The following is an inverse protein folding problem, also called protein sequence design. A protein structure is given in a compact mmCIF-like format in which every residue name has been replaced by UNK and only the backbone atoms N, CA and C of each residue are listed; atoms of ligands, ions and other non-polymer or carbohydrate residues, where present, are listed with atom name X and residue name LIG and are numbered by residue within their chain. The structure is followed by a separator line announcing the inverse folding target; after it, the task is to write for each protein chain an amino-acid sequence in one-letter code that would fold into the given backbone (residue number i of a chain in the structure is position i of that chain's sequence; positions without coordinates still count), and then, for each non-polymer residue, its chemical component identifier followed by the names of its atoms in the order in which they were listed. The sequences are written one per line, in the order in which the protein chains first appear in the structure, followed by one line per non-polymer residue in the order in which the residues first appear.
data_IF_222181811109
#
_entry.id   IF_222181811109
#
_cell.length_a   1.000
_cell.length_b   1.000
_cell.length_c   1.000
_cell.angle_alpha   90.00
_cell.angle_beta   90.00
_cell.angle_gamma   90.00
#
_symmetry.space_group_name_H-M   'P 1'
#
loop_
_entity.id
_entity.type
_entity.pdbx_description
1 polymer ?
#
# COMPACT_ATOMS: atom_id res chain seq x y z
N UNK A 1 4.60 0.97 -21.48
CA UNK A 1 3.55 0.84 -19.83
C UNK A 1 2.84 1.52 -19.34
N UNK A 2 1.09 1.77 -18.78
CA UNK A 2 0.48 2.64 -18.67
C UNK A 2 0.01 1.56 -17.05
N UNK A 3 0.16 2.87 -15.86
CA UNK A 3 -0.54 2.44 -14.56
C UNK A 3 -1.61 2.96 -14.26
N UNK A 4 -2.66 2.09 -13.76
CA UNK A 4 -3.84 2.88 -13.74
C UNK A 4 -4.31 2.78 -11.90
N UNK A 5 -4.26 4.12 -11.76
CA UNK A 5 -4.17 4.66 -10.23
C UNK A 5 -5.48 5.35 -9.83
N UNK A 6 -5.65 5.50 -8.59
CA UNK A 6 -6.29 6.74 -7.94
C UNK A 6 -5.75 7.28 -7.16
N UNK A 7 -5.75 8.52 -6.67
CA UNK A 7 -5.15 9.77 -5.70
C UNK A 7 -4.89 8.98 -4.50
N UNK A 8 -6.07 8.42 -4.32
CA UNK A 8 -6.41 7.88 -2.86
C UNK A 8 -5.88 5.96 -2.32
N UNK A 9 -5.93 5.50 -3.11
CA UNK A 9 -4.86 4.25 -3.16
C UNK A 9 -3.45 3.90 -2.79
N UNK A 10 -3.88 3.73 -1.99
CA UNK A 10 -2.14 3.35 -0.71
C UNK A 10 -1.32 2.22 -2.35
N UNK A 11 -2.18 1.10 -2.06
CA UNK A 11 -1.96 0.19 -3.41
C UNK A 11 -0.98 0.64 -3.87
N UNK A 12 -2.06 0.95 -4.77
CA UNK A 12 -1.28 1.88 -5.98
C UNK A 12 -0.37 2.94 -5.99
N UNK A 13 -0.02 3.67 -4.47
CA UNK A 13 1.06 4.40 -4.58
C UNK A 13 2.41 3.44 -4.19
N UNK A 14 2.10 2.20 -3.26
CA UNK A 14 3.43 1.35 -3.87
C UNK A 14 3.86 1.14 -5.03
N UNK A 15 3.14 0.89 -6.14
CA UNK A 15 3.44 0.49 -7.14
C UNK A 15 3.99 1.95 -8.04
N UNK A 16 3.46 3.03 -7.66
CA UNK A 16 4.25 4.32 -8.28
C UNK A 16 5.62 4.89 -7.83
N UNK A 17 5.49 4.62 -6.49
CA UNK A 17 6.45 4.47 -5.59
C UNK A 17 7.77 3.61 -6.03
N UNK A 18 7.39 2.42 -6.01
CA UNK A 18 8.36 1.26 -6.42
C UNK A 18 9.05 1.84 -8.21
N UNK A 19 8.08 1.78 -8.51
CA UNK A 19 8.51 2.34 -10.63
C UNK A 19 9.55 4.03 -10.50
N UNK A 20 9.42 4.86 -9.78
CA UNK A 20 10.32 5.95 -9.51
C UNK A 20 11.32 5.49 -9.41
N UNK A 21 11.26 5.06 -7.97
CA UNK A 21 12.56 4.15 -7.56
C UNK A 21 13.72 3.17 -8.62
N UNK A 22 13.20 3.10 -9.52
CA UNK A 22 13.27 1.60 -10.29
C UNK A 22 13.89 2.64 -11.68
N UNK A 23 13.31 3.72 -11.84
CA UNK A 23 13.48 5.12 -12.85
C UNK A 23 13.03 4.16 -14.31
N UNK A 24 11.57 3.56 -14.26
CA UNK A 24 10.83 2.66 -15.03
C UNK A 24 10.01 3.86 -15.64
N UNK A 25 10.28 4.20 -16.95
CA UNK A 25 9.17 4.70 -17.75
C UNK A 25 7.57 4.65 -17.63
N UNK A 26 6.90 5.21 -17.31
CA UNK A 26 5.36 4.80 -17.30
C UNK A 26 4.50 5.62 -17.50
N UNK A 27 3.25 5.97 -18.08
CA UNK A 27 2.41 6.69 -18.16
C UNK A 27 1.55 6.26 -16.92
N UNK A 28 0.87 7.63 -16.05
CA UNK A 28 0.22 6.95 -15.11
C UNK A 28 -1.23 7.93 -15.28
N UNK A 29 -2.63 6.82 -15.35
CA UNK A 29 -3.73 6.98 -15.70
C UNK A 29 -4.49 7.30 -14.65
N UNK A 30 -4.45 8.25 -13.88
CA UNK A 30 -5.27 8.63 -12.84
C UNK A 30 -6.88 8.77 -12.64
N UNK A 31 -7.77 7.71 -11.98
CA UNK A 31 -9.00 7.62 -12.29
C UNK A 31 -9.91 7.56 -10.89
N UNK A 32 -10.70 8.51 -10.73
CA UNK A 32 -11.91 8.44 -9.59
C UNK A 32 -13.03 7.37 -10.32
N UNK A 33 -12.54 6.36 -9.10
CA UNK A 33 -13.51 5.27 -8.93
C UNK A 33 -14.41 5.31 -8.12
N UNK A 34 -15.47 6.60 -7.74
CA UNK A 34 -16.53 6.56 -7.66
C UNK A 34 -17.23 7.52 -8.64
N UNK A 35 -17.01 7.90 -10.02
CA UNK A 35 -17.79 8.22 -11.06
C UNK A 35 -17.72 6.91 -12.48
N UNK A 36 -18.59 7.24 -12.69
CA UNK A 36 -19.14 6.19 -13.88
C UNK A 36 -17.51 6.36 -14.73
N UNK A 37 -17.19 5.22 -15.58
CA UNK A 37 -15.70 4.94 -16.02
C UNK A 37 -15.83 3.60 -16.85
N UNK A 38 -15.66 3.23 -17.65
CA UNK A 38 -15.07 2.10 -18.03
C UNK A 38 -13.86 1.03 -18.09
N UNK A 39 -13.46 1.76 -16.90
CA UNK A 39 -12.21 0.96 -16.44
C UNK A 39 -12.32 -0.31 -16.10
N UNK A 40 -13.43 -0.60 -15.78
CA UNK A 40 -14.06 -2.23 -15.75
C UNK A 40 -13.62 -3.01 -16.99
N UNK A 41 -13.34 -2.53 -17.99
CA UNK A 41 -12.97 -2.89 -19.28
C UNK A 41 -11.33 -3.57 -19.68
N UNK A 42 -10.73 -2.57 -18.20
CA UNK A 42 -9.49 -3.15 -17.87
C UNK A 42 -8.94 -3.93 -16.74
N UNK A 43 -9.57 -3.54 -15.46
CA UNK A 43 -9.68 -4.72 -14.43
C UNK A 43 -11.44 -4.76 -14.36
N UNK A 44 -11.46 -5.64 -14.04
CA UNK A 44 -13.49 -6.43 -14.18
C UNK A 44 -14.15 -6.18 -13.11
N UNK A 45 -12.99 -6.20 -11.54
CA UNK A 45 -13.22 -5.96 -10.65
C UNK A 45 -13.16 -4.61 -10.08
N UNK A 46 -12.88 -3.51 -11.32
CA UNK A 46 -12.38 -2.12 -10.78
C UNK A 46 -11.85 -1.89 -9.48
N UNK A 47 -10.90 -2.85 -9.07
CA UNK A 47 -9.95 -2.23 -8.65
C UNK A 47 -8.19 -1.61 -9.08
N UNK A 48 -7.86 -0.86 -8.16
CA UNK A 48 -6.56 -0.56 -8.69
C UNK A 48 -5.81 -0.67 -7.49
N UNK A 49 -4.22 -0.92 -7.91
CA UNK A 49 -3.64 -0.78 -9.19
C UNK A 49 -4.03 -1.58 -10.52
N UNK A 50 -3.82 -1.59 -11.89
CA UNK A 50 -3.64 -2.16 -12.90
C UNK A 50 -2.61 -1.57 -13.30
N UNK A 51 -2.04 -2.47 -14.04
CA UNK A 51 -0.51 -2.28 -15.22
C UNK A 51 -0.57 -2.79 -16.46
N UNK A 52 -1.14 -1.89 -17.55
CA UNK A 52 -1.02 -2.60 -18.71
C UNK A 52 0.20 -2.45 -19.67
N UNK A 53 0.88 -3.69 -19.72
CA UNK A 53 2.29 -3.70 -20.77
C UNK A 53 1.76 -3.45 -22.00
N UNK A 54 2.93 -3.40 -22.58
CA UNK A 54 3.09 -2.83 -23.94
C UNK A 54 2.95 -3.87 -24.85
N UNK A 55 2.45 -5.36 -24.25
CA UNK A 55 2.18 -6.46 -25.55
C UNK A 55 0.48 -6.35 -25.18
N UNK A 56 0.28 -5.28 -24.39
CA UNK A 56 -1.02 -5.36 -24.05
C UNK A 56 -2.22 -6.33 -22.72
N UNK A 57 -1.07 -7.32 -22.26
CA UNK A 57 -1.61 -7.58 -21.07
C UNK A 57 -1.69 -6.47 -19.81
N UNK A 58 -2.71 -7.19 -19.33
CA UNK A 58 -3.53 -6.42 -18.00
C UNK A 58 -2.56 -7.51 -16.79
N UNK A 59 -1.62 -6.79 -15.82
CA UNK A 59 -1.56 -7.03 -14.71
C UNK A 59 -2.39 -6.14 -13.32
N UNK A 60 -3.29 -7.24 -12.79
CA UNK A 60 -3.64 -6.71 -11.21
C UNK A 60 -3.16 -7.30 -10.01
N UNK A 61 -3.69 -6.83 -8.95
CA UNK A 61 -3.25 -6.50 -7.87
C UNK A 61 -1.83 -6.28 -7.80
N UNK A 62 -1.78 -5.57 -6.75
CA UNK A 62 -0.23 -4.54 -6.47
C UNK A 62 0.81 -5.94 -5.80
N UNK A 63 0.81 -6.91 -5.15
CA UNK A 63 1.72 -8.09 -5.16
C UNK A 63 2.05 -8.45 -6.51
N UNK A 64 1.34 -8.62 -7.51
CA UNK A 64 1.37 -9.47 -8.52
C UNK A 64 2.47 -8.64 -9.86
N UNK A 65 2.03 -7.33 -9.58
CA UNK A 65 2.26 -6.24 -10.10
C UNK A 65 4.19 -5.98 -9.36
N UNK A 66 4.42 -5.75 -8.47
CA UNK A 66 5.77 -6.18 -7.86
C UNK A 66 6.20 -7.05 -8.42
N UNK A 67 5.99 -7.82 -8.32
CA UNK A 67 6.85 -9.46 -8.56
C UNK A 67 7.50 -8.84 -10.45
N UNK A 68 6.47 -8.76 -11.32
CA UNK A 68 6.61 -8.66 -12.79
C UNK A 68 7.66 -7.40 -12.55
N UNK A 69 7.33 -6.17 -12.09
CA UNK A 69 8.32 -4.89 -11.99
C UNK A 69 9.50 -5.18 -11.63
N UNK A 70 9.74 -6.10 -9.95
CA UNK A 70 11.01 -6.49 -9.56
C UNK A 70 11.70 -7.22 -10.27
N UNK A 71 10.93 -8.22 -10.73
CA UNK A 71 11.81 -9.24 -11.45
C UNK A 71 12.07 -8.90 -13.44
N UNK A 72 11.30 -8.11 -13.74
CA UNK A 72 12.32 -6.95 -15.09
C UNK A 72 13.34 -6.52 -14.46
N UNK A 73 13.08 -5.38 -14.03
CA UNK A 73 13.76 -4.09 -13.58
C UNK A 73 14.50 -4.40 -12.40
N UNK A 74 15.25 -5.31 -12.01
CA UNK A 74 16.25 -6.04 -10.63
C UNK A 74 17.05 -4.84 -9.68
N UNK A 75 16.95 -3.95 -10.57
CA UNK A 75 17.99 -3.01 -9.75
C UNK A 75 17.27 -1.28 -9.50
N UNK A 76 17.00 -0.85 -8.17
CA UNK A 76 16.90 -1.68 -7.00
C UNK A 76 16.18 -2.75 -6.89
N UNK A 77 16.53 -3.92 -5.81
CA UNK A 77 15.66 -4.83 -5.75
C UNK A 77 15.03 -4.22 -4.13
N UNK A 78 13.63 -4.83 -4.47
CA UNK A 78 12.64 -4.81 -3.66
C UNK A 78 12.60 -5.72 -2.84
N UNK A 79 12.31 -7.16 -3.60
CA UNK A 79 11.96 -8.39 -3.28
C UNK A 79 13.45 -8.98 -3.19
N UNK A 80 14.16 -9.56 -2.30
CA UNK A 80 15.15 -10.13 -2.38
C UNK A 80 15.26 -11.78 -3.18
N UNK A 81 16.11 -11.77 -3.72
CA UNK A 81 16.44 -13.12 -4.52
C UNK A 81 16.76 -14.74 -3.91
N UNK A 82 17.04 -14.52 -2.50
CA UNK A 82 17.33 -15.51 -1.64
C UNK A 82 15.58 -15.87 -1.02
N UNK A 83 15.27 -17.22 -1.07
CA UNK A 83 13.96 -17.57 -0.60
C UNK A 83 13.50 -17.01 0.38
N UNK A 84 14.45 -17.16 1.55
CA UNK A 84 13.64 -17.40 3.07
C UNK A 84 13.79 -15.29 3.44
N UNK A 85 14.70 -14.66 2.94
CA UNK A 85 14.60 -13.12 3.28
C UNK A 85 13.17 -12.76 1.89
N UNK A 86 13.16 -13.47 0.65
CA UNK A 86 11.63 -12.86 0.47
C UNK A 86 10.63 -13.07 0.66
N UNK A 87 10.11 -14.90 1.38
CA UNK A 87 9.19 -15.13 2.21
C UNK A 87 8.89 -13.95 3.14
N UNK A 88 10.65 -13.27 3.60
CA UNK A 88 9.65 -12.59 5.23
C UNK A 88 9.12 -11.17 4.35
N UNK A 89 9.77 -10.55 3.22
CA UNK A 89 9.30 -9.69 2.87
C UNK A 89 7.61 -9.94 2.73
N UNK A 90 7.12 -10.39 1.77
CA UNK A 90 6.07 -11.16 1.63
C UNK A 90 4.82 -11.66 2.68
N UNK A 91 5.86 -11.65 3.62
CA UNK A 91 5.03 -11.82 4.61
C UNK A 91 4.59 -10.96 5.35
N UNK A 92 5.23 -9.86 5.34
CA UNK A 92 5.17 -8.22 6.13
C UNK A 92 3.96 -7.42 5.18
N UNK A 93 4.49 -7.76 3.46
CA UNK A 93 3.47 -7.02 2.87
C UNK A 93 2.27 -7.42 2.95
N UNK A 94 1.78 -8.68 3.07
CA UNK A 94 0.80 -9.63 3.31
C UNK A 94 0.11 -9.30 4.55
N UNK A 95 0.39 -8.85 6.01
CA UNK A 95 0.11 -8.28 7.08
C UNK A 95 -0.28 -6.56 7.09
N UNK A 96 0.51 -6.10 5.97
CA UNK A 96 0.56 -4.82 6.09
C UNK A 96 -0.75 -4.31 4.98
N UNK A 97 -1.07 -5.71 3.80
CA UNK A 97 -2.33 -5.45 3.02
C UNK A 97 -3.15 -5.77 3.61
N UNK A 98 -3.63 -6.85 4.03
CA UNK A 98 -4.65 -7.80 5.02
C UNK A 98 -4.97 -6.45 6.30
N UNK A 99 -4.17 -5.72 6.83
CA UNK A 99 -4.39 -4.26 7.76
C UNK A 99 -5.20 -3.31 6.59
N UNK A 100 -4.70 -3.00 6.06
CA UNK A 100 -5.22 -2.06 4.74
C UNK A 100 -6.40 -2.00 4.55
N UNK A 101 -6.77 -3.95 3.93
CA UNK A 101 -8.39 -4.11 3.84
C UNK A 101 -9.31 -4.24 5.02
N UNK A 102 -8.20 -3.91 5.85
CA UNK A 102 -9.65 -3.81 7.48
C UNK A 102 -9.79 -2.50 7.46
N UNK A 103 -9.18 -1.78 7.10
CA UNK A 103 -9.06 -0.36 6.98
C UNK A 103 -10.24 0.09 5.73
N UNK A 104 -9.87 -0.01 4.75
CA UNK A 104 -10.87 -0.09 3.55
C UNK A 104 -12.61 -0.31 4.18
N UNK A 105 -12.63 -1.95 4.51
CA UNK A 105 -14.19 -2.37 4.71
C UNK A 105 -14.28 -1.28 5.96
N UNK A 106 -13.74 -0.58 6.95
CA UNK A 106 -14.35 0.60 7.73
C UNK A 106 -14.79 1.81 7.53
N UNK A 107 -14.15 2.13 6.67
CA UNK A 107 -14.59 2.96 5.44
C UNK A 107 -15.55 3.59 4.34
N UNK A 108 -16.05 1.52 4.50
CA UNK A 108 -16.88 1.37 3.44
C UNK A 108 -17.98 1.38 3.95
N UNK A 109 -18.26 0.42 5.52
CA UNK A 109 -19.22 0.64 6.38
C UNK A 109 -19.83 2.28 7.16
N UNK A 110 -18.78 2.90 6.61
CA UNK A 110 -19.10 4.49 7.02
C UNK A 110 -19.31 5.20 6.36
N UNK A 111 -18.81 5.28 4.86
CA UNK A 111 -19.79 5.48 3.51
C UNK A 111 -20.91 5.11 3.27
N UNK A 112 -21.54 3.68 3.41
CA UNK A 112 -22.23 3.58 2.96
C UNK A 112 -23.73 3.10 3.89
N UNK A 113 -23.57 3.24 5.31
CA UNK A 113 -24.39 3.19 5.89
C UNK A 113 -24.25 4.42 7.00
N UNK A 114 -25.68 4.82 7.36
CA UNK A 114 -26.02 5.51 8.24
C UNK A 114 -25.65 5.57 9.80
N UNK A 115 -25.17 6.06 10.72
CA UNK A 115 -24.76 5.87 11.70
C UNK A 115 -25.65 4.79 12.80
N UNK A 116 -26.56 4.95 12.78
CA UNK A 116 -28.00 3.94 13.30
C UNK A 116 -27.92 2.67 12.53
N UNK A 117 -27.40 2.52 11.55
CA UNK A 117 -27.56 1.19 10.39
C UNK A 117 -25.82 0.37 10.43
N UNK A 118 -25.36 1.18 10.85
CA UNK A 118 -23.51 0.50 11.40
C UNK A 118 -23.13 -0.68 12.67
N UNK A 119 -22.61 -0.83 11.99
CA UNK A 119 -22.53 -2.59 12.28
C UNK A 119 -21.57 -2.01 14.04
N UNK A 120 -21.65 -1.66 15.07
CA UNK A 120 -20.48 -1.61 16.00
C UNK A 120 -19.50 -2.77 15.89
N UNK A 121 -19.92 -4.34 16.27
CA UNK A 121 -19.59 -5.35 16.64
C UNK A 121 -18.33 -5.23 15.09
N UNK A 122 -18.86 -5.21 14.10
CA UNK A 122 -18.38 -5.26 12.61
C UNK A 122 -16.94 -4.33 12.91
N UNK A 123 -17.32 -3.12 13.33
CA UNK A 123 -16.11 -2.14 13.26
C UNK A 123 -15.03 -2.47 14.24
N UNK A 124 -15.53 -2.64 15.61
CA UNK A 124 -14.56 -3.47 16.35
C UNK A 124 -13.56 -4.59 16.20
N UNK A 125 -14.67 -5.53 15.22
CA UNK A 125 -13.49 -6.40 14.82
C UNK A 125 -12.23 -5.90 13.58
N UNK A 126 -12.43 -4.96 12.87
CA UNK A 126 -11.74 -4.57 12.24
C UNK A 126 -10.81 -4.11 12.37
N UNK A 127 -10.91 -2.79 13.50
CA UNK A 127 -10.55 -2.27 14.55
C UNK A 127 -9.20 -3.09 14.84
N UNK A 128 -9.91 -4.16 15.57
CA UNK A 128 -8.90 -5.21 16.33
C UNK A 128 -7.56 -5.94 15.24
N UNK A 129 -8.17 -5.90 14.27
CA UNK A 129 -6.80 -6.49 12.87
C UNK A 129 -5.82 -5.21 12.63
N UNK A 130 -6.65 -4.14 12.81
CA UNK A 130 -5.82 -2.87 12.32
C UNK A 130 -4.67 -2.95 13.44
N UNK A 131 -5.19 -2.56 14.55
CA UNK A 131 -4.28 -2.67 16.14
C UNK A 131 -3.33 -3.60 15.98
N UNK A 132 -3.45 -5.13 15.65
CA UNK A 132 -2.72 -6.09 16.09
C UNK A 132 -2.16 -6.48 14.28
N UNK A 133 -1.97 -5.94 13.80
CA UNK A 133 -1.14 -5.92 12.40
C UNK A 133 0.22 -4.43 12.78
N UNK A 134 -0.48 -3.49 13.15
CA UNK A 134 0.42 -2.46 13.85
C UNK A 134 1.22 -2.53 14.98
N UNK A 135 0.71 -3.26 16.02
CA UNK A 135 1.67 -3.83 17.00
C UNK A 135 3.05 -4.72 16.42
N UNK A 136 2.23 -5.75 15.67
CA UNK A 136 2.74 -6.98 15.71
C UNK A 136 4.36 -6.50 14.57
N UNK A 137 4.08 -5.00 13.24
CA UNK A 137 4.86 -4.45 12.63
C UNK A 137 5.94 -3.82 13.37
N UNK A 138 5.31 -2.94 13.83
CA UNK A 138 6.25 -2.25 15.13
C UNK A 138 7.33 -2.53 15.84
N UNK A 139 6.68 -3.96 16.45
CA UNK A 139 8.01 -5.29 17.51
C UNK A 139 8.73 -5.39 16.68
N UNK A 140 8.65 -6.34 15.66
CA UNK A 140 9.21 -6.67 14.80
C UNK A 140 10.28 -5.91 14.01
N UNK A 141 10.02 -4.47 13.71
CA UNK A 141 10.64 -3.65 13.00
C UNK A 141 11.86 -2.88 14.14
N UNK A 142 11.37 -2.93 15.54
CA UNK A 142 12.38 -2.45 16.62
C UNK A 142 12.94 -1.46 16.52
N UNK A 143 14.50 -1.13 16.59
CA UNK A 143 15.58 -0.58 16.16
C UNK A 143 15.82 -0.36 14.65
N UNK A 144 15.67 -1.57 14.15
CA UNK A 144 15.88 -1.72 13.00
C UNK A 144 15.70 -0.83 11.44
N UNK A 145 16.46 -0.36 10.93
CA UNK A 145 16.09 1.03 9.63
C UNK A 145 14.84 0.29 8.80
N UNK A 146 14.94 -1.09 8.49
CA UNK A 146 14.14 -1.85 7.40
C UNK A 146 13.65 -3.02 8.39
N UNK A 147 12.58 -3.25 7.53
CA UNK A 147 11.56 -4.57 7.72
C UNK A 147 12.50 -5.59 7.74
N UNK A 148 12.83 -6.19 7.01
CA UNK A 148 13.75 -7.29 6.38
C UNK A 148 15.29 -6.76 5.49
N UNK A 149 16.17 -7.30 5.89
CA UNK A 149 17.42 -6.78 5.29
C UNK A 149 18.14 -5.61 5.64
N UNK A 150 19.10 -5.39 4.53
CA UNK A 150 20.12 -4.30 5.36
C UNK A 150 19.90 -2.97 4.27
N UNK A 151 18.27 -3.41 3.48
CA UNK A 151 18.07 -1.95 2.35
C UNK A 151 16.00 -1.85 2.50
N UNK A 152 15.63 -1.00 1.59
CA UNK A 152 14.65 -0.29 1.54
C UNK A 152 13.71 -2.16 1.00
N UNK A 153 12.73 -2.83 1.37
CA UNK A 153 12.04 -3.53 0.69
C UNK A 153 10.62 -3.30 0.27
N UNK A 154 9.94 -3.94 -0.27
CA UNK A 154 8.47 -4.08 -0.93
C UNK A 154 7.92 -3.89 0.62
N UNK A 155 8.12 -4.39 1.65
CA UNK A 155 7.42 -4.33 2.93
C UNK A 155 7.46 -2.83 3.49
N UNK A 156 8.84 -2.58 3.43
CA UNK A 156 9.07 -1.25 4.09
C UNK A 156 7.79 -0.23 3.42
N UNK A 157 7.64 -0.26 1.62
CA UNK A 157 6.91 0.82 1.17
C UNK A 157 5.81 0.30 0.78
N UNK A 158 5.00 -0.97 1.44
CA UNK A 158 3.71 -1.15 1.45
C UNK A 158 3.34 -0.73 2.79
N UNK A 159 3.89 -0.74 4.32
CA UNK A 159 3.69 -0.51 5.20
C UNK A 159 3.29 1.47 5.22
N UNK A 160 4.75 1.76 4.47
CA UNK A 160 4.48 3.14 4.92
C UNK A 160 3.73 3.78 3.49
N UNK A 161 3.24 3.10 3.06
CA UNK A 161 2.03 3.86 2.09
C UNK A 161 0.65 3.49 2.44
N UNK A 162 0.68 2.84 3.30
CA UNK A 162 -0.71 2.57 3.68
C UNK A 162 -0.80 3.20 4.95
N UNK A 163 0.58 3.53 5.76
CA UNK A 163 0.66 4.11 7.32
C UNK A 163 -0.06 5.82 6.84
N UNK A 164 0.50 6.41 5.56
CA UNK A 164 0.30 7.51 5.15
C UNK A 164 -1.19 7.96 4.65
N UNK A 165 -1.68 6.74 3.96
CA UNK A 165 -3.11 7.01 3.61
C UNK A 165 -4.07 7.21 5.45
N UNK A 166 -3.32 5.93 6.06
CA UNK A 166 -4.31 5.95 7.05
C UNK A 166 -4.09 7.81 7.82
N UNK A 167 -2.75 7.85 7.97
CA UNK A 167 -2.56 9.54 8.91
C UNK A 167 -3.62 10.31 8.09
N UNK A 168 -3.62 10.48 6.98
CA UNK A 168 -4.43 11.66 6.42
C UNK A 168 -5.99 11.31 6.79
N UNK A 169 -6.64 10.17 5.89
CA UNK A 169 -7.65 9.97 6.46
C UNK A 169 -8.59 9.38 7.41
N UNK A 170 -7.81 8.98 8.42
CA UNK A 170 -8.24 8.22 9.98
C UNK A 170 -7.16 7.79 10.58
N UNK A 171 -6.74 9.12 10.85
CA UNK A 171 -5.41 9.29 11.86
C UNK A 171 -5.43 8.97 13.27
N UNK A 172 -6.63 8.26 13.22
CA UNK A 172 -7.07 7.76 15.05
C UNK A 172 -7.04 6.44 14.98
N UNK A 173 -6.84 5.91 13.67
CA UNK A 173 -5.87 4.44 13.84
C UNK A 173 -4.51 4.02 13.75
N UNK A 174 -3.80 5.15 13.33
CA UNK A 174 -2.28 4.97 13.67
C UNK A 174 -1.86 6.09 14.97
N UNK A 175 -1.92 6.12 16.21
CA UNK A 175 -1.45 6.86 16.79
C UNK A 175 -0.29 6.93 17.12
N UNK A 176 0.50 7.79 16.28
CA UNK A 176 2.18 7.43 16.48
C UNK A 176 3.00 7.18 17.79
N UNK A 177 2.38 7.87 18.83
CA UNK A 177 3.24 7.93 20.29
C UNK A 177 3.06 6.07 20.88
N UNK A 178 1.71 5.70 20.03
CA UNK A 178 2.05 4.18 20.54
C UNK A 178 2.80 3.05 19.64
N UNK A 179 3.47 3.67 17.93
CA UNK A 179 3.59 3.07 17.28
C UNK A 179 5.09 3.40 16.79
N UNK A 180 5.86 4.16 17.84
CA UNK A 180 6.92 4.95 17.39
C UNK A 180 8.06 4.40 16.03
N UNK A 181 8.29 2.98 16.42
CA UNK A 181 9.35 1.98 15.07
C UNK A 181 8.56 2.78 13.77
N UNK A 182 7.47 2.11 13.92
CA UNK A 182 6.85 2.77 12.50
C UNK A 182 6.49 3.94 12.22
N UNK A 183 6.54 5.04 12.99
CA UNK A 183 6.47 6.46 12.92
C UNK A 183 7.60 6.87 12.19
N UNK A 184 8.97 6.30 12.72
CA UNK A 184 10.15 7.00 12.33
C UNK A 184 10.27 6.05 11.01
N UNK A 185 10.25 4.96 10.74
CA UNK A 185 10.36 4.15 9.35
C UNK A 185 9.49 5.30 8.61
N UNK A 186 8.14 5.63 8.69
CA UNK A 186 7.63 6.29 7.84
C UNK A 186 8.09 7.84 7.29
N UNK A 187 8.25 8.54 8.46
CA UNK A 187 9.10 9.60 8.35
C UNK A 187 10.55 9.52 7.22
N UNK A 188 11.12 8.59 7.75
CA UNK A 188 12.57 8.17 6.89
C UNK A 188 12.24 8.12 5.20
N UNK A 189 11.13 7.32 5.24
CA UNK A 189 10.61 7.21 3.78
C UNK A 189 9.86 8.21 2.64
N UNK A 190 9.02 8.92 3.90
CA UNK A 190 8.33 10.49 3.27
C UNK A 190 9.03 11.69 2.99
N UNK A 191 10.66 11.05 3.58
CA UNK A 191 11.80 12.34 3.16
C UNK A 191 12.31 11.81 1.74
N UNK A 192 11.64 10.93 1.00
CA UNK A 192 12.09 10.45 -0.31
C UNK A 192 11.15 10.91 -1.46
N UNK A 193 11.84 11.48 -2.67
CA UNK A 193 11.53 11.86 -3.42
C UNK A 193 10.45 11.05 -4.50
N UNK A 194 10.28 9.76 -4.20
CA UNK A 194 9.49 8.76 -4.94
C UNK A 194 8.03 8.78 -3.59
N UNK A 195 8.15 9.22 -2.79
CA UNK A 195 7.04 9.06 -1.96
C UNK A 195 6.56 10.52 -1.91
N UNK A 196 7.40 11.68 -1.71
CA UNK A 196 6.90 13.31 -1.96
C UNK A 196 5.74 13.02 -3.65
N UNK A 197 6.91 12.84 -4.37
CA UNK A 197 5.90 12.96 -6.22
C UNK A 197 4.33 12.02 -6.27
N UNK A 198 4.44 11.16 -4.86
CA UNK A 198 3.23 10.12 -5.04
C UNK A 198 2.26 10.42 -4.03
N UNK A 199 2.61 11.32 -3.09
CA UNK A 199 1.60 11.80 -1.79
C UNK A 199 0.36 12.10 -2.37
N UNK A 200 -0.71 11.56 -1.71
CA UNK A 200 -1.76 11.89 -1.82
C UNK A 200 -2.13 13.26 -1.23
N UNK A 201 -3.71 13.52 -1.89
CA UNK A 201 -3.74 14.94 -2.13
C UNK A 201 -4.77 14.92 -0.62
N UNK A 202 -4.70 16.15 0.12
CA UNK A 202 -5.40 16.87 0.88
C UNK A 202 -6.34 16.14 1.12
N UNK A 203 -6.87 15.85 2.32
CA UNK A 203 -8.77 15.04 2.98
C UNK A 203 -9.44 16.40 2.42
#
# INVERSE_FOLDING_TARGET
MKLYASPGSSFARKIRVMLIEKNVSHEVVMLNLWEPNDYQSVNPIGKVPALKLDDGRVLINSPLIADYVDGKYPDPRFIPADSDARLEVRRWEAVADGMMDAVAVSLYENRFHDETSRSQAFLDRQRGKIDAGLAAIDAFLGKRAWLVGEAMSLADLAISCHLGFIGLRVPHFFPQERFANLARLCKSLEARESMKKTAPPPA
#
